data_IF_653047873130
#
_entry.id   IF_653047873130
#
_cell.length_a   1.000
_cell.length_b   1.000
_cell.length_c   1.000
_cell.angle_alpha   90.00
_cell.angle_beta   90.00
_cell.angle_gamma   90.00
#
_symmetry.space_group_name_H-M   'P 1'
#
loop_
_entity.id
_entity.type
_entity.pdbx_description
1 polymer ?
#
# COMPACT_ATOMS: atom_id res chain seq x y z
N UNK A 1 -71.56 44.18 -32.22
CA UNK A 1 -70.96 44.77 -31.22
C UNK A 1 -69.29 44.36 -31.25
N UNK A 2 -68.69 45.04 -32.09
CA UNK A 2 -67.14 44.79 -32.12
C UNK A 2 -66.34 45.18 -31.11
N UNK A 3 -65.23 44.67 -30.97
CA UNK A 3 -64.29 44.72 -29.55
C UNK A 3 -63.12 44.78 -30.47
N UNK A 4 -62.45 46.82 -29.47
CA UNK A 4 -61.80 47.73 -30.10
C UNK A 4 -60.60 46.98 -29.97
N UNK A 5 -59.72 47.28 -31.01
CA UNK A 5 -57.97 46.96 -31.29
C UNK A 5 -57.06 47.80 -30.69
N UNK A 6 -56.60 47.56 -29.37
CA UNK A 6 -55.39 48.65 -28.73
C UNK A 6 -54.31 48.88 -29.37
N UNK A 7 -54.52 50.40 -29.81
CA UNK A 7 -53.13 50.78 -30.59
C UNK A 7 -51.99 51.10 -29.67
N UNK A 8 -50.79 49.99 -29.86
CA UNK A 8 -49.98 50.72 -28.94
C UNK A 8 -48.83 51.91 -29.52
N UNK A 9 -48.55 52.48 -28.14
CA UNK A 9 -47.72 54.09 -28.39
C UNK A 9 -46.37 54.04 -28.50
N UNK A 10 -46.25 54.40 -29.95
CA UNK A 10 -45.04 54.63 -30.26
C UNK A 10 -44.40 55.64 -29.60
N UNK A 11 -43.50 55.53 -29.13
CA UNK A 11 -42.82 56.36 -27.80
C UNK A 11 -41.16 56.02 -27.95
N UNK A 12 -40.97 56.03 -29.47
CA UNK A 12 -39.45 56.70 -29.57
C UNK A 12 -38.50 57.15 -30.57
N UNK A 13 -38.98 58.30 -30.94
CA UNK A 13 -38.36 59.14 -31.74
C UNK A 13 -38.36 60.40 -31.98
N UNK A 14 -37.47 61.10 -30.72
CA UNK A 14 -37.25 62.25 -30.20
C UNK A 14 -35.97 62.64 -30.97
N UNK A 15 -36.16 63.98 -31.60
CA UNK A 15 -34.96 63.85 -32.24
C UNK A 15 -33.63 65.03 -31.16
N UNK A 16 -32.71 64.56 -30.43
CA UNK A 16 -31.60 65.25 -29.33
C UNK A 16 -31.08 64.40 -28.65
N UNK A 17 -31.19 62.92 -29.08
CA UNK A 17 -30.16 62.13 -27.65
C UNK A 17 -29.59 61.65 -28.88
N UNK A 18 -27.80 61.41 -28.70
CA UNK A 18 -27.44 60.97 -29.62
C UNK A 18 -27.51 59.63 -29.47
N UNK A 19 -27.50 59.20 -30.79
CA UNK A 19 -27.81 57.83 -31.41
C UNK A 19 -26.07 57.30 -31.34
N UNK A 20 -25.89 56.60 -30.50
CA UNK A 20 -24.38 55.70 -30.31
C UNK A 20 -24.91 54.84 -31.47
N UNK A 21 -24.15 54.53 -32.19
CA UNK A 21 -24.16 53.65 -33.48
C UNK A 21 -23.67 52.45 -32.86
N UNK A 22 -24.06 51.59 -32.92
CA UNK A 22 -23.66 50.27 -32.47
C UNK A 22 -22.35 49.58 -33.50
N UNK A 23 -21.06 49.42 -32.96
CA UNK A 23 -20.24 48.87 -33.10
C UNK A 23 -20.41 47.34 -34.29
N UNK A 24 -21.39 47.26 -34.93
CA UNK A 24 -20.99 46.27 -36.41
C UNK A 24 -19.80 45.86 -36.62
N UNK A 25 -19.90 44.30 -36.43
CA UNK A 25 -18.56 43.67 -36.88
C UNK A 25 -17.37 43.70 -35.77
N UNK A 26 -17.80 42.83 -34.66
CA UNK A 26 -16.85 41.63 -34.73
C UNK A 26 -17.94 40.38 -33.50
N UNK A 27 -18.50 39.43 -33.52
CA UNK A 27 -18.69 38.19 -33.37
C UNK A 27 -20.02 38.38 -32.42
N UNK A 28 -20.78 38.82 -33.16
CA UNK A 28 -22.42 38.38 -32.60
C UNK A 28 -23.17 36.96 -32.44
N UNK A 29 -22.50 36.49 -31.26
CA UNK A 29 -23.29 35.04 -30.69
C UNK A 29 -24.47 35.85 -30.29
N UNK A 30 -25.52 35.13 -30.57
CA UNK A 30 -26.87 35.45 -30.48
C UNK A 30 -27.48 35.62 -29.20
N UNK A 31 -27.58 36.63 -28.43
CA UNK A 31 -27.96 37.44 -27.14
C UNK A 31 -29.68 37.33 -27.35
N UNK A 32 -30.15 36.75 -28.32
CA UNK A 32 -31.73 36.49 -28.20
C UNK A 32 -32.35 36.75 -27.04
N UNK A 33 -33.15 37.66 -26.90
CA UNK A 33 -33.67 37.72 -25.63
C UNK A 33 -34.54 36.26 -24.97
N UNK A 34 -34.33 35.69 -24.16
CA UNK A 34 -34.49 34.35 -23.53
C UNK A 34 -35.94 34.50 -23.83
N UNK A 35 -36.76 33.58 -24.71
CA UNK A 35 -37.85 33.47 -24.47
C UNK A 35 -38.41 32.56 -23.54
N UNK A 36 -39.22 32.87 -22.68
CA UNK A 36 -40.08 32.29 -21.78
C UNK A 36 -40.78 31.38 -21.83
N UNK A 37 -40.01 30.15 -21.43
CA UNK A 37 -40.55 29.05 -21.25
C UNK A 37 -40.59 28.06 -20.45
N UNK A 38 -41.75 27.39 -20.32
CA UNK A 38 -41.92 26.51 -19.11
C UNK A 38 -41.14 25.65 -18.85
N UNK A 39 -40.24 25.65 -17.79
CA UNK A 39 -39.25 25.10 -16.98
C UNK A 39 -39.58 23.53 -16.59
N UNK A 40 -40.64 23.01 -16.59
CA UNK A 40 -41.77 22.14 -15.87
C UNK A 40 -41.04 20.69 -16.53
N UNK A 41 -40.70 20.86 -17.64
CA UNK A 41 -40.72 19.31 -18.41
C UNK A 41 -39.07 19.13 -19.08
N UNK A 42 -38.18 18.58 -18.86
CA UNK A 42 -36.83 17.70 -19.26
C UNK A 42 -36.60 18.35 -20.69
N UNK A 43 -37.65 18.01 -21.56
CA UNK A 43 -37.83 18.12 -22.78
C UNK A 43 -37.29 20.11 -23.38
N UNK A 44 -37.56 20.99 -22.28
CA UNK A 44 -37.61 22.02 -22.32
C UNK A 44 -36.22 22.48 -21.60
N UNK A 45 -35.77 21.90 -21.16
CA UNK A 45 -34.59 22.31 -20.42
C UNK A 45 -33.22 22.12 -21.69
N UNK A 46 -33.43 21.01 -22.19
CA UNK A 46 -32.29 20.28 -23.26
C UNK A 46 -32.52 21.23 -24.54
N UNK A 47 -33.43 21.88 -25.13
CA UNK A 47 -33.41 22.83 -26.09
C UNK A 47 -33.57 24.42 -25.93
N UNK A 48 -33.68 24.94 -24.57
CA UNK A 48 -33.43 26.43 -24.46
C UNK A 48 -32.48 26.97 -23.32
N UNK A 49 -31.59 25.49 -22.96
CA UNK A 49 -30.63 26.02 -22.30
C UNK A 49 -29.34 25.99 -22.85
N UNK A 50 -29.08 27.76 -23.01
CA UNK A 50 -27.98 27.52 -23.78
C UNK A 50 -26.60 27.33 -23.01
N UNK A 51 -26.03 26.07 -23.81
CA UNK A 51 -24.50 25.90 -22.50
C UNK A 51 -23.23 26.10 -23.82
N UNK A 52 -23.62 26.92 -24.78
CA UNK A 52 -22.37 26.74 -26.03
C UNK A 52 -21.52 27.71 -24.95
N UNK A 53 -21.05 28.71 -24.86
CA UNK A 53 -20.72 29.32 -23.68
C UNK A 53 -19.55 29.02 -22.80
N UNK A 54 -20.63 27.44 -22.50
CA UNK A 54 -19.70 26.73 -21.21
C UNK A 54 -19.19 25.38 -22.43
N UNK A 55 -19.19 25.04 -23.48
CA UNK A 55 -19.03 24.01 -24.20
C UNK A 55 -17.27 24.81 -24.74
N UNK A 56 -17.50 25.88 -25.22
CA UNK A 56 -16.74 26.91 -26.27
C UNK A 56 -15.36 27.19 -25.06
N UNK A 57 -16.01 27.37 -23.74
CA UNK A 57 -14.89 27.58 -22.94
C UNK A 57 -14.17 26.18 -22.44
N UNK A 58 -14.93 25.16 -22.23
CA UNK A 58 -14.30 23.89 -22.15
C UNK A 58 -13.61 23.43 -23.41
N UNK A 59 -13.81 23.62 -24.59
CA UNK A 59 -13.03 23.31 -25.96
C UNK A 59 -11.39 23.90 -25.86
N UNK A 60 -11.72 25.08 -25.66
CA UNK A 60 -10.36 25.99 -25.58
C UNK A 60 -9.61 25.49 -24.39
N UNK A 61 -9.94 25.36 -23.15
CA UNK A 61 -8.98 24.80 -22.00
C UNK A 61 -8.35 22.91 -22.69
N UNK A 62 -9.19 22.58 -23.70
CA UNK A 62 -8.79 21.32 -24.23
C UNK A 62 -7.68 21.83 -25.59
N UNK A 63 -7.92 22.41 -26.44
CA UNK A 63 -7.28 23.40 -26.96
C UNK A 63 -5.73 23.75 -26.39
N UNK A 64 -5.83 24.34 -25.21
CA UNK A 64 -4.53 24.81 -24.63
C UNK A 64 -3.81 23.09 -24.20
N UNK A 65 -4.31 22.35 -23.55
CA UNK A 65 -3.98 21.19 -23.20
C UNK A 65 -3.31 20.11 -23.57
N UNK A 66 -3.91 20.64 -25.09
CA UNK A 66 -3.54 19.72 -26.57
C UNK A 66 -2.02 19.96 -26.63
N UNK A 67 -1.94 21.77 -27.26
CA UNK A 67 -1.07 22.77 -27.56
C UNK A 67 0.26 22.58 -26.85
N UNK A 68 -0.13 23.23 -25.58
CA UNK A 68 0.67 23.61 -24.40
C UNK A 68 1.04 22.35 -23.24
N UNK A 69 0.41 21.28 -23.22
CA UNK A 69 0.37 20.26 -21.83
C UNK A 69 0.10 21.23 -20.76
N UNK A 70 -0.66 21.71 -21.13
CA UNK A 70 -1.61 22.38 -19.47
C UNK A 70 -2.01 23.84 -19.84
N UNK A 71 -2.53 24.47 -18.86
CA UNK A 71 -3.22 25.58 -18.94
C UNK A 71 -1.93 26.91 -18.80
N UNK A 72 -2.21 27.35 -19.47
CA UNK A 72 -1.44 28.81 -20.22
C UNK A 72 -0.90 29.12 -18.71
N UNK A 73 -1.99 29.85 -17.94
CA UNK A 73 -1.95 30.14 -15.98
C UNK A 73 -1.41 29.58 -15.54
N UNK A 74 -0.68 28.26 -15.25
CA UNK A 74 0.03 27.57 -14.40
C UNK A 74 1.43 27.40 -14.94
N UNK A 75 1.64 27.56 -16.13
CA UNK A 75 2.67 27.31 -16.33
C UNK A 75 4.06 29.02 -15.78
N UNK A 76 5.19 28.47 -15.43
CA UNK A 76 6.19 29.48 -15.18
C UNK A 76 6.73 30.46 -15.95
N UNK A 77 6.24 32.25 -16.00
CA UNK A 77 6.88 32.64 -16.78
C UNK A 77 8.37 32.21 -18.04
N UNK A 78 9.22 31.54 -16.90
CA UNK A 78 10.53 31.24 -17.73
C UNK A 78 10.53 29.67 -18.67
N UNK A 79 9.03 29.17 -18.85
CA UNK A 79 8.37 28.23 -19.23
C UNK A 79 8.29 29.20 -20.66
N UNK A 80 7.50 29.90 -20.56
CA UNK A 80 6.47 30.98 -21.56
C UNK A 80 7.35 31.49 -22.14
N UNK A 81 8.40 32.26 -21.65
CA UNK A 81 8.95 33.27 -22.22
C UNK A 81 10.58 32.67 -22.09
N UNK A 82 11.69 32.79 -23.07
CA UNK A 82 12.87 32.55 -23.60
C UNK A 82 13.20 34.21 -23.94
N UNK A 83 13.96 34.50 -22.97
CA UNK A 83 14.81 35.44 -23.30
C UNK A 83 16.07 35.40 -24.25
N UNK A 84 15.65 35.49 -25.74
CA UNK A 84 16.65 34.90 -26.66
C UNK A 84 17.33 36.72 -26.63
N UNK A 85 18.65 36.54 -25.88
CA UNK A 85 19.40 36.91 -25.59
C UNK A 85 20.88 36.64 -26.98
N UNK A 86 20.81 37.12 -28.03
CA UNK A 86 20.89 36.73 -29.72
C UNK A 86 22.65 36.22 -29.09
N UNK A 87 23.23 35.03 -29.43
CA UNK A 87 23.95 34.10 -29.35
C UNK A 87 25.20 35.12 -28.38
N UNK A 88 24.90 34.32 -27.34
CA UNK A 88 26.24 34.77 -26.11
C UNK A 88 27.41 34.23 -26.96
N UNK A 89 28.26 35.17 -27.40
CA UNK A 89 29.78 34.23 -27.83
C UNK A 89 29.91 33.11 -26.97
N UNK A 90 30.16 31.89 -27.42
CA UNK A 90 30.47 31.15 -27.03
C UNK A 90 30.96 30.82 -25.56
N UNK A 91 30.25 30.49 -24.65
CA UNK A 91 31.99 30.67 -23.14
C UNK A 91 32.56 29.73 -23.39
N UNK A 92 33.99 30.27 -23.83
CA UNK A 92 34.87 29.28 -23.68
C UNK A 92 34.47 29.00 -22.19
N UNK A 93 35.48 28.01 -21.93
CA UNK A 93 35.98 27.17 -20.65
C UNK A 93 36.83 27.78 -20.19
N UNK A 94 36.79 29.36 -19.32
CA UNK A 94 37.68 30.28 -18.60
C UNK A 94 37.74 29.44 -17.06
N UNK A 95 38.90 28.74 -17.21
CA UNK A 95 38.80 28.70 -15.55
C UNK A 95 38.79 30.21 -14.81
N UNK A 96 38.75 29.01 -13.33
CA UNK A 96 38.69 30.02 -12.03
C UNK A 96 37.84 31.70 -12.03
N UNK A 97 36.78 31.51 -10.34
CA UNK A 97 37.55 31.36 -9.30
C UNK A 97 36.53 30.17 -8.39
N UNK A 98 37.32 29.79 -7.51
CA UNK A 98 36.68 28.93 -6.68
C UNK A 98 36.02 29.42 -5.41
N UNK A 99 34.76 29.19 -5.28
CA UNK A 99 33.78 28.57 -3.98
C UNK A 99 33.73 26.92 -3.94
N UNK A 100 34.27 26.61 -3.30
CA UNK A 100 34.02 25.52 -2.81
C UNK A 100 32.48 25.13 -2.14
N UNK A 101 31.89 24.14 -2.97
CA UNK A 101 30.86 23.03 -2.26
C UNK A 101 30.69 22.17 -2.81
N UNK A 102 31.90 21.23 -2.54
CA UNK A 102 31.43 19.64 -2.64
C UNK A 102 30.53 18.84 -2.41
N UNK A 103 29.94 18.42 -3.05
CA UNK A 103 28.92 17.32 -2.66
C UNK A 103 27.87 16.75 -4.07
N UNK A 104 27.89 17.34 -5.36
CA UNK A 104 27.40 16.66 -5.76
C UNK A 104 27.93 16.77 -7.20
N UNK A 105 28.57 15.21 -7.24
CA UNK A 105 28.39 14.19 -8.26
C UNK A 105 27.89 14.53 -9.34
N UNK A 106 28.29 14.71 -10.39
CA UNK A 106 27.63 14.95 -11.83
C UNK A 106 26.75 14.08 -12.15
N UNK A 107 25.51 13.92 -11.84
CA UNK A 107 24.64 12.66 -12.04
C UNK A 107 24.36 12.78 -13.61
N UNK A 108 24.91 11.68 -14.16
CA UNK A 108 25.25 11.65 -15.58
C UNK A 108 23.83 12.44 -16.27
N UNK A 109 24.55 13.22 -17.23
CA UNK A 109 23.57 13.91 -18.05
C UNK A 109 22.78 12.52 -18.58
N UNK A 110 21.43 12.96 -18.57
CA UNK A 110 20.51 12.06 -18.85
C UNK A 110 20.91 11.57 -20.20
N UNK A 111 21.08 10.90 -21.02
CA UNK A 111 20.86 10.62 -22.20
C UNK A 111 19.87 11.09 -23.22
N UNK A 112 19.80 11.96 -23.67
CA UNK A 112 18.46 12.69 -24.51
C UNK A 112 17.95 11.51 -25.13
N UNK A 113 16.51 10.84 -25.14
CA UNK A 113 16.38 9.55 -25.43
C UNK A 113 16.56 9.53 -26.80
N UNK A 114 16.92 8.37 -27.06
CA UNK A 114 17.11 8.34 -29.14
C UNK A 114 16.05 8.00 -29.31
N UNK A 115 16.17 8.88 -30.91
CA UNK A 115 15.20 9.40 -31.58
C UNK A 115 14.33 8.32 -31.78
N UNK A 116 14.38 6.66 -32.19
CA UNK A 116 13.81 5.78 -31.91
C UNK A 116 12.59 5.61 -30.83
N UNK A 117 13.68 5.90 -29.43
CA UNK A 117 12.78 6.15 -28.37
C UNK A 117 11.55 7.35 -28.40
N UNK A 118 11.82 8.15 -28.84
CA UNK A 118 11.21 9.71 -29.29
C UNK A 118 10.20 9.46 -29.78
N UNK A 119 10.21 8.47 -31.02
CA UNK A 119 9.15 8.29 -31.68
C UNK A 119 7.83 7.52 -31.11
N UNK A 120 8.11 6.71 -29.85
CA UNK A 120 7.60 5.45 -29.06
C UNK A 120 6.77 6.15 -28.09
N UNK A 121 7.14 7.91 -28.15
CA UNK A 121 6.37 8.60 -26.67
C UNK A 121 4.88 9.06 -27.46
N UNK A 122 3.74 9.34 -26.67
CA UNK A 122 2.67 9.34 -27.19
C UNK A 122 2.71 11.03 -27.67
N UNK A 123 1.98 11.01 -28.99
CA UNK A 123 2.27 12.44 -29.13
C UNK A 123 0.87 13.87 -29.00
N UNK A 124 0.52 13.12 -27.85
CA UNK A 124 -0.77 13.96 -27.52
C UNK A 124 0.07 14.50 -25.46
N UNK A 125 0.12 15.40 -25.82
CA UNK A 125 0.91 16.12 -24.18
C UNK A 125 -0.19 15.71 -23.29
N UNK A 126 -1.36 15.60 -23.44
CA UNK A 126 -2.56 15.42 -22.67
C UNK A 126 -2.20 13.74 -21.87
N UNK A 127 -3.19 14.15 -20.71
CA UNK A 127 -2.47 12.63 -19.90
C UNK A 127 -3.83 12.11 -20.52
N UNK A 128 -3.45 10.96 -20.54
CA UNK A 128 -4.67 9.35 -20.69
C UNK A 128 -5.79 9.46 -19.77
N UNK A 129 -6.73 9.38 -20.27
CA UNK A 129 -7.67 9.16 -19.12
C UNK A 129 -7.36 7.80 -18.15
N UNK A 130 -7.42 8.28 -16.79
CA UNK A 130 -6.87 6.90 -15.58
C UNK A 130 -7.62 6.30 -15.43
N UNK A 131 -7.56 5.05 -15.90
CA UNK A 131 -8.40 3.77 -15.72
C UNK A 131 -8.45 3.72 -14.56
N UNK A 132 -9.36 4.02 -13.88
CA UNK A 132 -9.90 3.96 -12.01
C UNK A 132 -10.04 2.66 -11.78
N UNK A 133 -9.95 1.54 -12.80
CA UNK A 133 -9.72 0.05 -12.40
C UNK A 133 -8.72 -0.43 -12.22
N UNK A 134 -7.86 -0.02 -12.93
CA UNK A 134 -6.19 -0.39 -12.86
C UNK A 134 -5.86 -0.26 -11.65
N UNK A 135 -5.97 1.25 -11.29
CA UNK A 135 -5.40 1.74 -9.65
C UNK A 135 -6.47 1.17 -8.70
N UNK A 136 -7.76 0.44 -8.72
CA UNK A 136 -8.33 -0.22 -7.62
C UNK A 136 -7.31 -1.32 -7.53
N UNK A 137 -6.76 -1.47 -6.15
CA UNK A 137 -6.03 -2.56 -5.60
C UNK A 137 -6.66 -2.99 -4.87
N UNK A 138 -7.27 -4.55 -5.15
CA UNK A 138 -7.87 -5.36 -4.54
C UNK A 138 -7.41 -5.44 -2.99
N UNK A 139 -8.01 -5.07 -1.73
CA UNK A 139 -7.63 -5.05 -0.48
C UNK A 139 -6.75 -3.78 -0.49
N UNK A 140 -6.76 -2.76 -0.96
CA UNK A 140 -5.81 -1.57 -0.78
C UNK A 140 -5.64 -1.42 0.93
N UNK A 141 -6.57 -1.21 1.68
CA UNK A 141 -6.76 -0.86 2.92
C UNK A 141 -5.97 -2.10 3.81
N UNK A 142 -5.82 -3.77 3.89
CA UNK A 142 -5.31 -3.98 3.76
C UNK A 142 -3.85 -3.97 3.72
N UNK A 143 -3.46 -3.99 2.73
CA UNK A 143 -2.12 -3.24 2.26
C UNK A 143 -1.39 -2.28 2.47
N UNK A 144 -2.33 -0.94 2.73
CA UNK A 144 -1.55 -0.30 3.83
C UNK A 144 -1.53 -0.43 5.25
N UNK A 145 -2.37 -1.16 5.79
CA UNK A 145 -2.24 -1.77 7.03
C UNK A 145 -1.08 -2.28 7.32
N UNK A 146 -0.75 -3.34 6.59
CA UNK A 146 0.34 -4.27 6.22
C UNK A 146 1.92 -3.45 6.29
N UNK A 147 1.88 -2.49 4.96
CA UNK A 147 3.40 -1.24 4.96
C UNK A 147 3.45 -0.50 6.28
N UNK A 148 2.41 -0.03 7.25
CA UNK A 148 2.13 0.90 7.86
C UNK A 148 2.81 -0.20 9.27
N UNK A 149 2.33 -1.09 9.17
CA UNK A 149 2.85 -2.02 10.34
C UNK A 149 4.47 -2.55 10.02
N UNK A 150 5.12 -2.60 8.94
CA UNK A 150 6.07 -3.32 8.22
C UNK A 150 6.77 -2.03 8.77
N UNK A 151 6.80 -0.48 8.69
CA UNK A 151 7.29 0.82 8.79
C UNK A 151 7.42 0.71 10.51
N UNK A 152 6.50 0.54 11.39
CA UNK A 152 6.11 0.22 13.14
C UNK A 152 7.60 -0.74 12.90
N UNK A 153 7.33 -1.23 12.59
CA UNK A 153 8.40 -2.48 13.20
C UNK A 153 9.54 -2.51 12.84
N UNK A 154 10.04 -1.74 11.67
CA UNK A 154 11.16 -1.19 11.14
C UNK A 154 11.97 -0.17 12.06
N UNK A 155 10.72 1.10 12.18
CA UNK A 155 11.61 2.26 13.33
C UNK A 155 11.71 1.39 14.76
N UNK A 156 11.14 0.20 15.23
CA UNK A 156 11.04 -0.74 16.66
C UNK A 156 12.64 -1.42 16.23
N UNK A 157 13.03 -1.74 14.76
CA UNK A 157 13.86 -2.08 14.62
C UNK A 157 14.03 -3.54 14.70
N UNK A 158 12.67 -4.25 14.51
CA UNK A 158 12.51 -5.33 14.48
C UNK A 158 12.00 -6.30 13.28
N UNK A 159 13.38 -7.05 13.09
CA UNK A 159 13.52 -7.43 11.61
C UNK A 159 12.54 -8.42 11.63
N UNK A 160 11.49 -9.01 10.25
CA UNK A 160 10.75 -10.13 10.33
C UNK A 160 11.07 -11.93 10.48
N UNK A 161 10.85 -12.87 10.94
CA UNK A 161 11.49 -13.80 11.18
C UNK A 161 11.96 -14.22 9.90
N UNK A 162 11.92 -14.13 8.78
CA UNK A 162 12.01 -14.77 7.29
C UNK A 162 13.54 -14.20 7.42
N UNK A 163 13.30 -12.84 7.33
CA UNK A 163 14.75 -12.18 7.66
C UNK A 163 15.92 -12.65 8.55
N UNK A 164 15.59 -12.21 9.75
CA UNK A 164 16.34 -13.31 10.79
C UNK A 164 16.84 -14.75 10.33
N UNK A 165 15.81 -15.60 9.71
CA UNK A 165 16.45 -16.48 9.50
C UNK A 165 17.38 -16.74 8.27
N UNK A 166 16.93 -16.07 7.21
CA UNK A 166 18.07 -15.52 6.38
C UNK A 166 19.50 -15.68 6.77
N UNK A 167 19.32 -14.13 7.69
CA UNK A 167 20.67 -13.85 8.57
C UNK A 167 20.98 -15.11 8.92
N UNK A 168 20.51 -15.58 9.97
CA UNK A 168 21.28 -16.52 10.73
C UNK A 168 21.40 -18.01 10.49
N UNK A 169 20.99 -18.32 8.49
CA UNK A 169 21.09 -18.99 7.67
C UNK A 169 22.76 -18.71 7.48
N UNK A 170 23.31 -20.07 7.84
CA UNK A 170 25.03 -20.53 8.04
C UNK A 170 25.13 -20.36 6.33
N UNK A 171 26.15 -19.84 5.91
CA UNK A 171 26.61 -20.19 4.71
C UNK A 171 26.74 -21.77 4.35
N UNK A 172 26.19 -22.06 3.31
CA UNK A 172 26.56 -23.53 2.83
C UNK A 172 27.56 -23.38 2.51
N UNK A 173 28.77 -23.93 2.79
CA UNK A 173 30.17 -23.73 2.10
C UNK A 173 29.62 -25.34 0.87
N UNK A 174 29.25 -25.11 -0.61
CA UNK A 174 29.53 -25.52 -1.38
C UNK A 174 30.57 -26.08 -1.73
N UNK A 175 30.83 -26.70 -1.37
CA UNK A 175 31.99 -27.88 -1.72
C UNK A 175 32.17 -28.37 -2.44
N UNK A 176 30.68 -28.58 -3.59
CA UNK A 176 31.14 -28.07 -5.29
C UNK A 176 30.86 -26.78 -5.62
N UNK A 177 32.31 -26.55 -6.04
CA UNK A 177 32.49 -25.09 -6.47
C UNK A 177 31.57 -25.23 -8.03
N UNK A 178 30.29 -24.63 -8.12
CA UNK A 178 29.45 -24.90 -9.27
C UNK A 178 30.50 -24.18 -10.17
N UNK A 179 30.77 -25.10 -10.88
CA UNK A 179 31.79 -23.95 -12.78
C UNK A 179 30.98 -23.13 -12.26
N UNK A 180 32.11 -21.68 -12.00
CA UNK A 180 31.60 -20.69 -12.57
C UNK A 180 31.46 -20.95 -14.29
N UNK A 181 30.63 -20.65 -14.71
CA UNK A 181 29.83 -20.88 -16.38
C UNK A 181 31.08 -19.48 -16.74
N UNK A 182 32.12 -19.22 -17.04
CA UNK A 182 32.81 -18.64 -17.93
C UNK A 182 31.43 -17.23 -18.55
N UNK A 183 31.74 -15.81 -18.45
CA UNK A 183 30.51 -15.41 -18.74
C UNK A 183 30.83 -15.59 -20.03
N UNK A 184 29.92 -15.24 -21.37
CA UNK A 184 30.44 -15.64 -22.86
C UNK A 184 31.32 -14.68 -23.21
N UNK A 185 31.24 -13.33 -22.63
CA UNK A 185 32.83 -12.38 -23.26
C UNK A 185 33.72 -12.51 -22.63
N UNK A 186 34.04 -13.45 -21.67
CA UNK A 186 35.79 -13.61 -21.67
C UNK A 186 36.51 -13.70 -22.62
N UNK A 187 37.58 -12.76 -23.15
CA UNK A 187 38.52 -13.23 -23.93
C UNK A 187 39.44 -14.67 -23.92
N UNK A 188 39.81 -14.77 -22.54
CA UNK A 188 41.06 -15.70 -22.31
C UNK A 188 39.90 -16.84 -22.34
N UNK A 189 38.66 -17.25 -22.98
CA UNK A 189 38.01 -18.43 -22.76
C UNK A 189 38.29 -19.23 -24.31
N UNK A 190 38.76 -20.55 -24.04
CA UNK A 190 39.41 -21.35 -25.43
C UNK A 190 38.03 -21.30 -26.62
N UNK A 191 38.34 -21.20 -27.66
CA UNK A 191 37.75 -21.23 -28.61
C UNK A 191 36.57 -22.48 -28.82
N UNK A 192 35.38 -22.01 -28.66
CA UNK A 192 34.47 -23.46 -28.83
C UNK A 192 34.71 -23.88 -30.44
N UNK A 193 35.09 -24.89 -31.27
CA UNK A 193 34.70 -25.11 -32.30
C UNK A 193 33.99 -25.80 -32.43
N UNK A 194 32.64 -25.37 -32.58
CA UNK A 194 31.55 -25.78 -32.99
C UNK A 194 31.72 -27.18 -34.32
N UNK A 195 32.99 -26.82 -35.16
CA UNK A 195 33.16 -28.16 -36.39
C UNK A 195 34.31 -29.09 -36.03
N UNK A 196 34.64 -29.19 -34.58
CA UNK A 196 35.97 -29.79 -33.95
C UNK A 196 35.09 -31.10 -33.66
N UNK A 197 35.83 -32.41 -34.27
CA UNK A 197 35.70 -33.74 -33.98
C UNK A 197 35.84 -34.53 -33.02
N UNK A 198 36.10 -33.28 -31.82
CA UNK A 198 36.17 -34.05 -30.85
C UNK A 198 34.70 -34.93 -29.66
N UNK A 199 34.97 -36.02 -29.31
CA UNK A 199 33.83 -36.54 -29.10
C UNK A 199 33.36 -36.15 -27.58
N UNK A 200 31.72 -35.55 -27.99
CA UNK A 200 31.44 -35.14 -26.91
C UNK A 200 31.40 -36.05 -25.39
N UNK A 201 31.72 -36.27 -24.68
CA UNK A 201 31.58 -37.30 -23.20
C UNK A 201 30.01 -36.92 -22.84
N UNK A 202 29.80 -37.56 -22.85
CA UNK A 202 28.37 -37.56 -21.60
C UNK A 202 26.84 -38.66 -22.48
N UNK A 203 27.86 -40.13 -21.32
CA UNK A 203 26.61 -41.16 -20.76
C UNK A 203 24.73 -41.32 -21.10
N UNK A 204 24.63 -40.52 -22.39
CA UNK A 204 23.12 -40.96 -22.61
C UNK A 204 23.07 -40.80 -23.87
N UNK A 205 22.93 -41.77 -24.84
CA UNK A 205 22.98 -41.80 -26.28
C UNK A 205 21.73 -41.01 -26.71
N UNK A 206 20.38 -41.45 -26.67
CA UNK A 206 19.50 -40.40 -27.46
C UNK A 206 18.83 -39.18 -27.08
N UNK A 207 18.57 -39.30 -25.66
CA UNK A 207 18.35 -37.83 -25.23
C UNK A 207 18.73 -36.55 -25.58
N UNK A 208 20.51 -36.95 -25.38
CA UNK A 208 21.59 -35.70 -25.94
C UNK A 208 21.43 -35.37 -27.18
N UNK A 209 21.44 -36.40 -28.29
CA UNK A 209 21.38 -36.27 -29.86
C UNK A 209 20.91 -35.24 -30.29
N UNK A 210 19.16 -34.82 -29.43
CA UNK A 210 18.67 -34.00 -29.99
C UNK A 210 18.75 -32.48 -29.41
N UNK A 211 18.64 -32.64 -27.86
CA UNK A 211 18.42 -31.76 -27.16
C UNK A 211 20.16 -30.92 -26.70
N UNK A 212 21.09 -31.95 -26.29
CA UNK A 212 22.11 -31.45 -25.96
C UNK A 212 22.43 -30.98 -24.25
N UNK A 213 21.15 -31.35 -24.36
CA UNK A 213 21.21 -30.91 -21.83
C UNK A 213 20.83 -32.64 -21.16
N UNK A 214 21.18 -32.77 -20.70
CA UNK A 214 20.84 -33.85 -19.57
C UNK A 214 19.74 -33.33 -18.91
N UNK A 215 18.83 -34.64 -18.99
CA UNK A 215 17.31 -34.44 -18.08
C UNK A 215 17.12 -33.93 -16.69
N UNK A 216 17.22 -33.26 -15.77
CA UNK A 216 17.06 -32.49 -14.36
C UNK A 216 16.45 -33.43 -13.81
N UNK A 217 17.12 -34.44 -12.86
CA UNK A 217 16.80 -35.32 -11.85
C UNK A 217 15.90 -34.19 -10.94
N UNK A 218 14.90 -35.03 -11.02
CA UNK A 218 13.24 -34.93 -9.76
C UNK A 218 14.13 -34.66 -8.08
N UNK A 219 13.50 -33.69 -7.64
CA UNK A 219 14.05 -33.30 -6.31
C UNK A 219 12.92 -34.13 -5.25
N UNK A 220 13.96 -35.06 -4.56
CA UNK A 220 13.85 -36.17 -3.78
C UNK A 220 12.47 -36.19 -2.88
N UNK A 221 12.24 -34.53 -2.09
CA UNK A 221 11.13 -34.53 -1.33
C UNK A 221 9.58 -34.47 -2.06
N UNK A 222 9.60 -34.47 -3.60
CA UNK A 222 8.56 -34.33 -4.22
C UNK A 222 8.12 -36.07 -4.68
N UNK A 223 8.83 -36.84 -4.19
CA UNK A 223 8.35 -38.46 -3.63
C UNK A 223 8.32 -39.05 -2.13
N UNK A 224 8.19 -37.36 -1.67
CA UNK A 224 7.71 -38.05 -0.11
C UNK A 224 6.32 -38.06 0.05
N UNK A 225 5.27 -38.85 0.54
CA UNK A 225 3.70 -38.69 0.92
C UNK A 225 3.22 -37.96 1.60
N UNK A 226 2.67 -36.96 1.42
CA UNK A 226 1.90 -35.39 2.16
C UNK A 226 1.66 -36.02 3.29
N UNK A 227 0.76 -37.13 3.38
CA UNK A 227 0.64 -37.58 5.05
C UNK A 227 1.35 -39.11 5.39
N UNK A 228 1.16 -38.78 6.98
CA UNK A 228 1.92 -40.25 7.28
C UNK A 228 0.16 -41.39 7.40
N UNK A 229 -1.12 -40.39 7.41
CA UNK A 229 -1.91 -41.31 7.70
C UNK A 229 -2.13 -42.13 6.38
N UNK A 230 -2.87 -43.46 6.02
CA UNK A 230 -3.20 -43.86 5.23
C UNK A 230 -3.97 -43.28 4.28
N UNK A 231 -4.60 -43.58 3.09
CA UNK A 231 -5.15 -42.77 2.36
C UNK A 231 -6.91 -42.87 2.47
N UNK A 232 -6.85 -44.41 2.76
CA UNK A 232 -8.86 -44.99 3.61
C UNK A 232 -8.31 -45.62 4.90
N UNK A 233 -9.30 -45.00 5.69
CA UNK A 233 -8.95 -45.32 7.35
C UNK A 233 -9.94 -46.99 7.25
N UNK A 234 -9.03 -48.18 7.39
CA UNK A 234 -10.10 -49.08 7.18
C UNK A 234 -10.22 -49.23 8.88
N UNK A 235 -12.08 -49.43 8.72
CA UNK A 235 -12.87 -50.01 10.17
C UNK A 235 -12.55 -51.58 10.59
N UNK A 236 -11.96 -51.44 11.91
CA UNK A 236 -12.30 -52.93 12.30
C UNK A 236 -13.52 -53.98 12.11
N UNK A 237 -13.41 -54.96 12.04
CA UNK A 237 -14.37 -55.85 11.52
C UNK A 237 -16.10 -55.95 12.61
N UNK A 238 -15.15 -55.76 13.50
CA UNK A 238 -16.35 -55.70 14.70
C UNK A 238 -17.42 -54.23 14.73
N UNK A 239 -17.06 -53.70 13.56
CA UNK A 239 -18.22 -52.34 12.92
C UNK A 239 -19.11 -52.50 12.23
N UNK A 240 -19.16 -53.57 11.48
CA UNK A 240 -19.68 -54.33 10.61
C UNK A 240 -21.27 -54.57 10.82
N UNK A 241 -22.25 -54.35 9.83
CA UNK A 241 -23.55 -54.70 10.23
C UNK A 241 -23.83 -55.81 10.66
N UNK A 242 -23.30 -56.78 10.91
CA UNK A 242 -23.40 -58.16 11.58
C UNK A 242 -22.26 -58.82 11.97
N UNK A 243 -21.12 -58.71 13.04
CA UNK A 243 -20.33 -58.25 13.51
C UNK A 243 -19.99 -59.31 13.60
N UNK A 244 -18.84 -60.30 14.23
CA UNK A 244 -18.65 -62.03 14.71
C UNK A 244 -18.47 -61.60 16.41
N UNK A 245 -18.91 -62.05 17.06
CA UNK A 245 -18.85 -61.95 18.75
C UNK A 245 -17.60 -61.29 19.01
N UNK A 246 -16.29 -62.02 19.00
CA UNK A 246 -15.24 -61.74 19.38
C UNK A 246 -14.85 -60.67 18.82
N UNK A 247 -15.23 -60.19 17.26
CA UNK A 247 -14.84 -58.79 16.79
C UNK A 247 -15.87 -57.82 17.26
N UNK A 248 -16.46 -57.81 17.33
CA UNK A 248 -17.33 -56.96 18.07
C UNK A 248 -16.51 -56.22 19.48
N UNK A 249 -17.09 -57.27 20.51
CA UNK A 249 -16.01 -57.35 21.92
C UNK A 249 -14.96 -56.34 21.79
N UNK A 250 -14.17 -57.24 21.21
CA UNK A 250 -12.87 -56.42 20.73
C UNK A 250 -12.39 -54.91 20.61
N UNK A 251 -13.53 -54.29 19.50
CA UNK A 251 -13.68 -53.38 19.14
C UNK A 251 -14.39 -52.15 20.57
N UNK A 252 -15.23 -53.07 21.15
CA UNK A 252 -16.01 -52.33 22.34
C UNK A 252 -14.78 -51.81 23.52
N UNK A 253 -13.82 -53.06 23.60
CA UNK A 253 -12.83 -52.73 24.57
C UNK A 253 -11.64 -51.81 23.95
N UNK A 254 -11.35 -51.75 22.77
CA UNK A 254 -10.59 -50.97 22.46
C UNK A 254 -11.08 -49.73 22.39
N UNK A 255 -12.79 -49.67 22.32
CA UNK A 255 -12.92 -47.84 22.27
C UNK A 255 -12.95 -47.65 24.14
N UNK A 256 -13.13 -48.67 24.97
CA UNK A 256 -13.19 -48.77 26.55
C UNK A 256 -11.60 -48.05 26.64
N UNK A 257 -10.71 -48.70 26.44
CA UNK A 257 -9.53 -48.62 26.70
C UNK A 257 -8.77 -47.16 26.24
N UNK A 258 -9.44 -46.81 25.08
CA UNK A 258 -9.25 -45.20 24.50
C UNK A 258 -9.55 -44.54 25.44
N UNK A 259 -11.18 -44.11 26.20
CA UNK A 259 -11.74 -43.30 26.69
C UNK A 259 -10.98 -43.62 28.23
N UNK A 260 -10.71 -44.95 28.60
CA UNK A 260 -10.15 -44.83 29.89
C UNK A 260 -8.94 -43.83 29.98
N UNK A 261 -8.05 -43.88 29.20
CA UNK A 261 -6.38 -43.33 29.01
C UNK A 261 -7.16 -41.71 28.74
N UNK A 262 -8.01 -41.27 27.91
CA UNK A 262 -8.56 -39.78 27.98
C UNK A 262 -8.84 -39.46 29.49
N UNK A 263 -9.60 -40.13 30.14
CA UNK A 263 -9.84 -40.20 31.48
C UNK A 263 -8.84 -40.07 32.42
N UNK A 264 -7.98 -40.51 32.17
CA UNK A 264 -6.85 -40.62 33.64
C UNK A 264 -5.93 -39.44 32.83
N UNK A 265 -6.06 -38.82 31.58
CA UNK A 265 -5.24 -37.60 31.57
C UNK A 265 -5.91 -36.17 32.03
N UNK A 266 -7.30 -36.36 31.99
CA UNK A 266 -8.10 -35.40 32.46
C UNK A 266 -8.05 -35.40 33.51
N UNK A 267 -7.88 -36.27 34.08
CA UNK A 267 -7.98 -36.30 35.95
C UNK A 267 -6.43 -35.97 36.43
N UNK A 268 -5.50 -36.40 35.52
CA UNK A 268 -4.23 -35.79 35.65
C UNK A 268 -4.09 -34.51 35.71
N UNK A 269 -4.37 -34.04 34.49
CA UNK A 269 -4.38 -32.29 34.66
C UNK A 269 -5.40 -31.32 35.67
N UNK A 270 -6.53 -32.39 35.89
CA UNK A 270 -7.29 -31.81 36.93
C UNK A 270 -6.57 -31.55 38.31
N UNK A 271 -5.88 -32.98 38.38
CA UNK A 271 -4.76 -32.91 39.82
C UNK A 271 -4.14 -31.87 39.65
N UNK A 272 -3.41 -31.71 38.73
CA UNK A 272 -2.24 -30.63 38.42
C UNK A 272 -2.61 -29.29 38.74
N UNK A 273 -3.66 -28.90 38.17
CA UNK A 273 -4.32 -27.54 38.23
C UNK A 273 -5.36 -27.08 39.42
N UNK A 274 -5.77 -28.45 40.39
CA UNK A 274 -6.04 -28.42 41.39
C UNK A 274 -5.12 -27.78 42.29
N UNK A 275 -5.74 -26.23 42.93
CA UNK A 275 -4.89 -25.24 43.99
C UNK A 275 -5.30 -26.22 45.01
N UNK A 276 -4.13 -26.40 46.22
CA UNK A 276 -4.20 -26.96 47.47
C UNK A 276 -5.77 -26.34 48.28
N UNK A 277 -6.64 -26.19 48.84
CA UNK A 277 -7.34 -25.64 49.19
C UNK A 277 -6.84 -24.25 50.46
N UNK A 278 -5.69 -24.65 51.17
CA UNK A 278 -5.12 -24.52 51.93
C UNK A 278 -4.57 -23.14 51.65
N UNK A 279 -4.15 -22.96 50.55
CA UNK A 279 -3.58 -22.20 49.40
C UNK A 279 -4.37 -21.08 49.14
N UNK A 280 -5.54 -21.29 49.03
CA UNK A 280 -6.81 -20.00 48.58
C UNK A 280 -7.31 -19.21 49.86
N UNK A 281 -6.70 -17.95 49.25
CA UNK A 281 -7.22 -16.82 51.07
C UNK A 281 -8.88 -17.37 51.07
N UNK A 282 -9.02 -17.48 52.01
CA UNK A 282 -9.94 -17.39 52.81
C UNK A 282 -10.62 -15.80 52.81
N UNK A 283 -12.21 -15.18 52.40
CA UNK A 283 -12.59 -14.19 53.18
C UNK A 283 -11.97 -13.03 54.15
N UNK A 284 -12.33 -14.42 55.38
CA UNK A 284 -11.53 -13.91 56.11
C UNK A 284 -10.10 -13.11 56.18
N UNK A 285 -9.53 -14.04 56.07
CA UNK A 285 -8.16 -13.72 55.28
C UNK A 285 -7.92 -12.33 54.45
N UNK A 286 -8.93 -12.23 53.45
CA UNK A 286 -8.96 -11.14 52.42
C UNK A 286 -9.61 -9.69 53.37
N UNK A 287 -10.02 -9.73 54.59
CA UNK A 287 -10.89 -9.16 55.28
C UNK A 287 -9.48 -8.27 56.04
N UNK A 288 -9.18 -9.29 56.85
CA UNK A 288 -7.91 -8.99 57.97
C UNK A 288 -7.26 -8.49 56.89
N UNK A 289 -6.35 -8.93 56.07
CA UNK A 289 -5.90 -8.17 55.15
C UNK A 289 -5.83 -6.72 54.97
N UNK A 290 -7.00 -6.88 53.76
CA UNK A 290 -7.18 -5.46 53.76
C UNK A 290 -7.79 -4.44 55.04
N UNK A 291 -7.96 -4.88 56.32
CA UNK A 291 -8.30 -4.16 57.36
C UNK A 291 -7.14 -3.79 58.00
N UNK A 292 -6.11 -4.65 58.25
CA UNK A 292 -4.43 -4.40 58.46
C UNK A 292 -4.44 -2.82 57.66
N UNK A 293 -3.86 -3.39 56.34
CA UNK A 293 -3.59 -2.68 54.77
C UNK A 293 -4.44 -0.77 55.45
N UNK A 294 -5.90 -0.97 56.04
CA UNK A 294 -6.58 0.56 56.56
C UNK A 294 -6.04 1.02 57.67
N UNK A 295 -5.96 -0.23 58.85
CA UNK A 295 -5.46 0.17 59.99
C UNK A 295 -3.62 1.28 59.36
N UNK A 296 -2.68 0.12 59.09
CA UNK A 296 -1.31 1.06 58.83
C UNK A 296 -1.46 2.07 58.19
N UNK A 297 -2.34 2.05 57.21
CA UNK A 297 -2.57 3.41 56.64
C UNK A 297 -2.80 4.81 57.35
N UNK A 298 -4.25 4.40 58.21
CA UNK A 298 -4.95 5.31 58.66
C UNK A 298 -3.58 5.87 60.42
N UNK A 299 -2.62 4.90 61.07
CA UNK A 299 -1.89 5.04 61.14
C UNK A 299 -0.75 5.72 60.88
N UNK A 300 -0.18 5.90 60.17
CA UNK A 300 0.87 6.60 59.14
C UNK A 300 0.37 7.91 58.86
N UNK A 301 -0.82 7.57 58.67
CA UNK A 301 -1.83 9.24 58.22
C UNK A 301 -1.77 10.10 59.91
N UNK A 302 -2.11 9.62 60.66
CA UNK A 302 -2.08 10.17 62.22
C UNK A 302 -0.50 10.73 62.67
N UNK A 303 0.82 10.12 62.16
CA UNK A 303 1.88 10.12 62.49
C UNK A 303 2.33 11.53 61.98
N UNK A 304 1.35 11.87 60.74
CA UNK A 304 2.23 12.48 59.55
C UNK A 304 1.29 14.18 59.95
N UNK A 305 0.22 13.88 60.83
CA UNK A 305 -0.98 14.81 61.23
C UNK A 305 -0.16 15.00 62.46
N UNK A 306 0.03 14.39 63.79
CA UNK A 306 0.90 14.96 64.34
C UNK A 306 1.82 15.96 64.11
N UNK A 307 3.12 15.24 63.47
CA UNK A 307 4.40 16.09 63.27
C UNK A 307 3.89 17.06 62.40
N UNK A 308 2.83 17.17 61.79
CA UNK A 308 1.96 18.29 61.13
C UNK A 308 1.80 19.83 62.16
N UNK A 309 1.35 19.31 63.07
CA UNK A 309 0.70 19.66 64.46
C UNK A 309 1.72 20.22 65.40
N UNK A 310 2.65 19.45 65.32
CA UNK A 310 4.03 19.74 66.20
C UNK A 310 4.92 21.07 65.09
N UNK A 311 4.87 20.77 64.27
CA UNK A 311 5.85 22.05 63.10
C UNK A 311 4.73 23.38 63.20
N UNK A 312 3.69 23.23 63.32
CA UNK A 312 2.69 24.27 63.53
C UNK A 312 2.60 25.05 64.80
N UNK A 313 3.21 24.38 65.58
CA UNK A 313 3.11 24.96 67.05
C UNK A 313 4.15 25.45 67.14
N UNK A 314 5.22 25.02 66.09
CA UNK A 314 6.74 25.72 66.77
C UNK A 314 6.85 26.67 65.89
N UNK A 315 6.48 26.65 64.76
CA UNK A 315 5.81 27.93 63.66
C UNK A 315 4.99 29.57 64.92
N UNK A 316 4.23 28.87 65.28
CA UNK A 316 3.02 30.04 66.12
C UNK A 316 4.19 30.64 67.39
N UNK A 317 4.79 29.58 68.08
CA UNK A 317 5.87 30.14 69.28
C UNK A 317 7.02 30.86 68.89
N UNK A 318 7.21 30.69 67.48
CA UNK A 318 8.28 31.45 66.82
C UNK A 318 7.61 33.17 66.40
N UNK A 319 6.67 32.98 66.61
CA UNK A 319 5.85 34.46 65.77
C UNK A 319 5.74 34.96 66.97
N UNK A 320 5.59 34.53 67.76
CA UNK A 320 4.83 35.72 69.38
C UNK A 320 6.36 36.30 69.93
N UNK A 321 7.64 35.84 69.74
CA UNK A 321 8.71 36.64 70.03
C UNK A 321 9.42 37.48 69.38
N UNK A 322 8.80 38.43 69.39
CA UNK A 322 9.52 40.04 68.82
C UNK A 322 8.53 41.04 69.64
#
# INVERSE_FOLDING_TARGET
>A
MAARRRLKRVASSQPGFLSFKSPSDTTASVGSRRKRVNKNKKKNWNKYSDVNDVDEFLEDIRHQERTTGGLLSEKTDDSLFFLDLGQPEKPQPQAETPQADEGKKRRGKASRPLRIDLILQPDSLVPPPKDILAYQQPNAKKLRRIAQKAEQLAAKGVVPRKQKRLLNRRPVDKTVKKAVTEANNNPDRDYYDIWGQEPKVSADPWYLQQTGKKLVKRPEKLNEKPSVLPAVEVISPGGSYNPDFFSHQALLQEAHQVEVQKKKQEDKLERQLAINKEDKATEVSIIIFFLAVVFTFTEISLVYFEMFLFFRRQIFVSKWKV
#
